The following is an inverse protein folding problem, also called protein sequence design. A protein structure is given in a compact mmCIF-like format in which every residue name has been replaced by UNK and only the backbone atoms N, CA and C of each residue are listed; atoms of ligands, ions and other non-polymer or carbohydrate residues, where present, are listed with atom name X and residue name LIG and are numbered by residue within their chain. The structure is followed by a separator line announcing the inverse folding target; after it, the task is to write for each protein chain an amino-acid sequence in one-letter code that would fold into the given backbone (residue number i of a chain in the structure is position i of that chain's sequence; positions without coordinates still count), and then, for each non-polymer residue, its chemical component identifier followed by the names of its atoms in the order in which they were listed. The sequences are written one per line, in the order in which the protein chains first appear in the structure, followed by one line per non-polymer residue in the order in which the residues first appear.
data_IF_156594743094
#
_entry.id   IF_156594743094
#
_cell.length_a   1.000
_cell.length_b   1.000
_cell.length_c   1.000
_cell.angle_alpha   90.00
_cell.angle_beta   90.00
_cell.angle_gamma   90.00
#
_symmetry.space_group_name_H-M   'P 1'
#
loop_
_entity.id
_entity.type
_entity.pdbx_description
1 polymer ?
#
# COMPACT_ATOMS: atom_id res chain seq x y z
N UNK A 1 -12.63 3.88 -23.21
CA UNK A 1 -12.79 3.30 -21.99
C UNK A 1 -11.85 2.18 -20.95
N UNK A 2 -10.32 3.07 -21.14
CA UNK A 2 -9.46 2.98 -20.88
C UNK A 2 -8.66 4.24 -20.00
N UNK A 3 -8.88 4.87 -18.93
CA UNK A 3 -8.10 5.85 -18.21
C UNK A 3 -8.42 6.17 -16.74
N UNK A 4 -9.14 5.63 -16.28
CA UNK A 4 -9.62 5.71 -14.75
C UNK A 4 -8.44 5.53 -13.70
N UNK A 5 -7.46 5.03 -14.25
CA UNK A 5 -6.28 4.59 -12.87
C UNK A 5 -4.99 5.57 -13.92
N UNK A 6 -5.20 5.53 -14.82
CA UNK A 6 -4.19 5.92 -16.30
C UNK A 6 -3.80 7.14 -15.32
N UNK A 7 -4.17 8.33 -14.35
CA UNK A 7 -4.10 9.59 -13.98
C UNK A 7 -4.25 9.57 -12.36
N UNK A 8 -4.54 8.13 -11.80
CA UNK A 8 -4.91 8.09 -10.19
C UNK A 8 -3.27 8.57 -9.72
N UNK A 9 -3.72 9.84 -8.50
CA UNK A 9 -2.95 9.82 -8.24
C UNK A 9 -2.83 9.37 -6.76
N UNK A 10 -2.67 7.69 -6.48
CA UNK A 10 -2.38 7.30 -5.09
C UNK A 10 -1.15 7.26 -4.60
N UNK A 11 -1.16 7.30 -3.03
CA UNK A 11 0.37 7.62 -2.59
C UNK A 11 0.93 6.31 -2.77
N UNK A 12 2.00 6.64 -2.16
CA UNK A 12 3.17 5.23 -1.77
C UNK A 12 2.64 3.82 -1.29
N UNK A 13 2.70 2.88 -2.22
CA UNK A 13 2.48 1.72 -1.61
C UNK A 13 0.86 1.27 -2.14
N UNK A 14 -0.13 2.30 -2.98
CA UNK A 14 -1.38 2.32 -2.90
C UNK A 14 -1.30 1.63 -3.75
N UNK A 15 -2.06 0.76 -4.78
CA UNK A 15 -2.25 0.66 -6.31
C UNK A 15 -3.85 0.91 -6.94
N UNK A 16 -4.03 1.77 -7.69
CA UNK A 16 -5.21 1.80 -8.27
C UNK A 16 -5.68 0.86 -8.83
N UNK A 17 -7.01 0.84 -8.52
CA UNK A 17 -8.18 0.10 -8.60
C UNK A 17 -9.83 0.55 -9.42
N UNK A 18 -10.68 0.30 -10.20
CA UNK A 18 -11.29 0.15 -10.48
C UNK A 18 -12.68 -0.34 -9.63
N UNK A 19 -13.30 0.46 -8.83
CA UNK A 19 -14.48 -0.05 -8.42
C UNK A 19 -15.77 0.78 -8.67
N UNK A 20 -17.16 0.10 -9.02
CA UNK A 20 -18.09 0.76 -9.42
C UNK A 20 -17.67 2.32 -10.54
N UNK A 21 -16.87 1.42 -11.61
CA UNK A 21 -16.25 2.67 -12.53
C UNK A 21 -15.92 3.41 -11.98
N UNK A 22 -15.50 3.67 -11.19
CA UNK A 22 -14.55 4.73 -10.28
C UNK A 22 -13.45 4.25 -9.88
N UNK A 23 -12.02 4.91 -10.36
CA UNK A 23 -10.79 5.21 -9.62
C UNK A 23 -10.65 5.25 -8.66
N UNK A 24 -10.07 4.25 -7.77
CA UNK A 24 -9.49 4.23 -6.52
C UNK A 24 -8.90 3.66 -5.73
N UNK A 25 -7.82 4.24 -4.93
CA UNK A 25 -6.18 3.71 -4.11
C UNK A 25 -6.85 3.11 -2.71
N UNK A 26 -6.03 1.25 -3.39
CA UNK A 26 -6.69 0.30 -2.71
C UNK A 26 -4.76 0.47 -1.94
N UNK A 27 -4.80 0.09 -0.77
CA UNK A 27 -3.76 -0.58 0.11
C UNK A 27 -3.41 -2.22 -0.14
N UNK A 28 -2.15 -2.70 0.21
CA UNK A 28 -1.76 -4.20 0.06
C UNK A 28 -2.84 -4.60 1.26
N UNK A 29 -4.10 -5.42 0.83
CA UNK A 29 -4.93 -6.19 2.01
C UNK A 29 -4.40 -7.56 2.62
N UNK A 30 -4.01 -8.29 1.54
CA UNK A 30 -3.00 -9.54 1.74
C UNK A 30 -1.64 -9.33 2.18
N UNK A 31 -0.76 -9.74 2.79
CA UNK A 31 0.58 -10.23 2.74
C UNK A 31 0.38 -11.80 3.49
N UNK A 32 1.94 -12.21 3.09
CA UNK A 32 2.04 -13.34 3.50
C UNK A 32 2.84 -13.44 4.50
N UNK A 33 2.36 -14.49 5.43
CA UNK A 33 2.88 -15.03 6.88
C UNK A 33 4.74 -15.17 6.87
N UNK A 34 5.18 -14.60 6.38
CA UNK A 34 6.68 -15.13 5.62
C UNK A 34 7.14 -13.95 6.60
N UNK A 35 8.28 -14.35 8.10
CA UNK A 35 9.19 -13.60 8.63
C UNK A 35 10.75 -12.72 8.69
N UNK A 36 10.70 -12.12 7.79
CA UNK A 36 11.81 -11.13 7.08
C UNK A 36 11.54 -9.50 8.02
N UNK A 37 12.01 -9.39 9.35
CA UNK A 37 11.10 -7.93 9.53
C UNK A 37 12.14 -6.94 9.77
N UNK A 38 11.79 -6.26 9.38
CA UNK A 38 12.31 -4.70 8.86
C UNK A 38 11.73 -3.84 10.01
N UNK A 39 12.99 -2.60 10.36
CA UNK A 39 12.87 -1.61 11.37
C UNK A 39 12.47 -0.14 9.98
N UNK A 40 11.61 0.28 10.56
CA UNK A 40 10.88 1.17 9.97
C UNK A 40 11.54 2.63 10.98
N UNK A 41 11.14 3.51 10.11
CA UNK A 41 11.80 5.05 10.45
C UNK A 41 10.83 5.65 11.31
N UNK A 42 9.56 5.29 11.37
CA UNK A 42 8.94 5.64 12.98
C UNK A 42 9.54 4.39 14.08
N UNK A 43 10.30 3.79 14.19
CA UNK A 43 10.60 2.95 15.05
C UNK A 43 10.00 1.73 15.39
N UNK A 44 9.46 1.02 14.73
CA UNK A 44 8.51 -0.29 14.76
C UNK A 44 8.79 -1.05 13.75
N UNK A 45 9.24 -2.11 14.48
CA UNK A 45 9.34 -3.67 13.77
C UNK A 45 8.03 -3.89 12.80
N UNK A 46 8.58 -4.54 11.33
CA UNK A 46 7.23 -4.84 10.84
C UNK A 46 7.66 -6.24 10.53
N UNK A 47 6.67 -7.19 10.33
CA UNK A 47 7.26 -8.56 10.37
C UNK A 47 7.64 -9.36 8.45
N UNK A 48 7.66 -8.16 8.12
CA UNK A 48 7.85 -8.32 6.45
C UNK A 48 7.83 -7.25 5.60
N UNK A 49 8.22 -6.64 4.36
CA UNK A 49 8.18 -5.82 3.47
C UNK A 49 6.79 -5.61 3.36
N UNK A 50 5.74 -6.82 2.97
CA UNK A 50 4.47 -6.35 2.75
C UNK A 50 3.30 -5.81 4.51
N UNK A 51 3.88 -6.25 5.15
CA UNK A 51 3.56 -5.13 6.56
C UNK A 51 3.52 -4.05 6.46
N UNK A 52 5.10 -3.53 6.29
CA UNK A 52 5.56 -2.49 6.49
C UNK A 52 4.89 -1.52 5.20
N UNK A 53 4.97 -1.73 3.91
CA UNK A 53 4.18 -1.30 2.88
C UNK A 53 2.54 -1.10 3.12
N UNK A 54 2.24 -1.77 3.46
CA UNK A 54 0.37 -1.68 4.35
C UNK A 54 0.52 -0.82 5.12
N UNK A 55 1.37 -0.85 6.24
CA UNK A 55 0.93 -0.33 6.99
C UNK A 55 1.51 1.73 6.56
N UNK A 56 2.75 1.38 6.14
CA UNK A 56 2.64 2.87 5.00
C UNK A 56 2.05 3.76 3.93
N UNK A 57 1.09 2.38 3.30
CA UNK A 57 0.09 3.18 2.55
C UNK A 57 -1.29 3.66 3.33
N UNK A 58 -1.50 2.60 4.21
CA UNK A 58 -2.64 3.02 5.45
C UNK A 58 -2.60 4.30 6.33
N UNK A 59 -1.22 4.38 6.34
CA UNK A 59 -0.99 5.95 7.61
C UNK A 59 -0.62 6.87 6.52
N UNK A 60 -0.38 6.90 5.22
CA UNK A 60 0.12 7.93 3.90
C UNK A 60 1.43 8.24 4.78
N UNK A 61 2.53 7.96 4.76
CA UNK A 61 3.56 7.93 5.60
C UNK A 61 4.88 7.15 4.67
N UNK A 62 5.55 7.65 4.33
CA UNK A 62 6.89 7.11 3.70
C UNK A 62 7.58 6.23 5.37
N UNK A 63 7.52 4.91 5.73
CA UNK A 63 7.95 3.87 6.49
C UNK A 63 9.27 3.80 6.86
#
# INVERSE_FOLDING_TARGET
EKDLCSRAPCGSFARCVVVNNKATCSCPDICTFEYSPLCGSDGKTYDNQCEMERASCLQNKDL
#
